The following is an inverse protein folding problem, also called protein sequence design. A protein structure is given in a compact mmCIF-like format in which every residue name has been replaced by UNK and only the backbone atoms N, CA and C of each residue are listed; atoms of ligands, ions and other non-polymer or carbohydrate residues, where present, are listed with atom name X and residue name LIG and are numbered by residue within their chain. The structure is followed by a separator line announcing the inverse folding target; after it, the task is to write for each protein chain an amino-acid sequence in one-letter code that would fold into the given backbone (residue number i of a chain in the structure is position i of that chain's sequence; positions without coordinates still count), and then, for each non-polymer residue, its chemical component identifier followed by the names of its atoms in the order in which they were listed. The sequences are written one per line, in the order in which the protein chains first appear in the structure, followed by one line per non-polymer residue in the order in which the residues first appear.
data_IF_178354723251
#
_entry.id   IF_178354723251
#
_cell.length_a   1.000
_cell.length_b   1.000
_cell.length_c   1.000
_cell.angle_alpha   90.00
_cell.angle_beta   90.00
_cell.angle_gamma   90.00
#
_symmetry.space_group_name_H-M   'P 1'
#
loop_
_entity.id
_entity.type
_entity.pdbx_description
1 polymer ?
#
# COMPACT_ATOMS: atom_id res chain seq x y z
N UNK A 1 -3.35 6.25 22.96
CA UNK A 1 -3.62 4.97 21.98
C UNK A 1 -3.46 6.16 20.75
N UNK A 2 -2.83 5.45 20.61
CA UNK A 2 -2.41 5.96 18.86
C UNK A 2 -3.69 6.19 18.08
N UNK A 3 -4.24 6.79 17.56
CA UNK A 3 -5.14 6.81 16.46
C UNK A 3 -5.44 5.88 15.46
N UNK A 4 -6.27 5.23 15.13
CA UNK A 4 -6.22 4.35 14.00
C UNK A 4 -6.46 5.16 12.78
N UNK A 5 -5.67 4.85 11.98
CA UNK A 5 -5.81 6.15 10.71
C UNK A 5 -6.09 5.17 9.55
N UNK A 6 -6.94 5.19 9.33
CA UNK A 6 -7.34 4.67 7.78
C UNK A 6 -6.69 5.16 6.77
N UNK A 7 -5.34 4.37 6.27
CA UNK A 7 -4.85 4.47 5.12
C UNK A 7 -5.62 4.22 4.12
N UNK A 8 -5.72 5.18 3.03
CA UNK A 8 -6.15 5.09 1.89
C UNK A 8 -5.26 3.89 0.95
N UNK A 9 -4.23 4.45 1.10
CA UNK A 9 -3.25 3.15 0.61
C UNK A 9 -3.41 2.29 0.34
N UNK A 10 -4.56 0.71 1.52
CA UNK A 10 -5.10 -0.36 1.22
C UNK A 10 -5.70 -0.45 0.28
N UNK A 11 -6.39 0.66 -0.42
CA UNK A 11 -7.25 0.29 -1.78
C UNK A 11 -6.38 0.33 -3.08
N UNK A 12 -5.08 0.73 -2.69
CA UNK A 12 -4.42 0.36 -4.12
C UNK A 12 -4.20 -0.95 -4.84
N UNK A 13 -4.55 -2.00 -3.32
CA UNK A 13 -4.24 -3.26 -3.16
C UNK A 13 -5.08 -3.45 -4.57
N UNK A 14 -6.74 -2.96 -4.32
CA UNK A 14 -7.58 -3.32 -5.55
C UNK A 14 -6.96 -3.43 -6.74
N UNK A 15 -5.91 -2.70 -7.81
CA UNK A 15 -5.38 -2.33 -8.63
C UNK A 15 -4.46 -3.29 -8.92
N UNK A 16 -4.01 -4.84 -8.23
CA UNK A 16 -2.87 -5.54 -8.01
C UNK A 16 -1.79 -5.03 -8.85
N UNK A 17 -1.33 -3.69 -7.90
CA UNK A 17 -0.02 -2.93 -8.48
C UNK A 17 1.14 -4.18 -8.51
N UNK A 18 2.18 -4.14 -9.53
CA UNK A 18 3.23 -4.13 -9.44
C UNK A 18 4.33 -2.94 -8.92
N UNK A 19 4.89 -3.09 -7.76
CA UNK A 19 5.49 -2.64 -6.74
C UNK A 19 7.15 -2.59 -7.33
N UNK A 20 7.92 -1.24 -7.94
CA UNK A 20 9.29 -1.31 -7.92
C UNK A 20 9.79 -0.34 -7.13
N UNK A 21 10.63 -0.55 -6.26
CA UNK A 21 11.10 0.64 -5.61
C UNK A 21 12.72 0.77 -6.50
N UNK A 22 12.77 1.97 -6.73
CA UNK A 22 14.13 2.18 -7.09
C UNK A 22 14.61 2.94 -5.88
N UNK A 23 15.70 3.70 -6.09
CA UNK A 23 17.02 4.96 -5.92
C UNK A 23 15.93 5.95 -6.59
N UNK A 24 16.03 6.61 -4.98
CA UNK A 24 15.22 7.67 -4.74
C UNK A 24 13.36 8.02 -5.19
N UNK A 25 12.98 7.09 -6.16
CA UNK A 25 11.41 6.62 -6.57
C UNK A 25 10.67 5.61 -6.52
N UNK A 26 9.62 5.86 -5.87
CA UNK A 26 8.47 4.20 -6.31
C UNK A 26 7.48 4.27 -7.36
N UNK A 27 8.06 2.98 -8.16
CA UNK A 27 7.43 3.20 -9.54
C UNK A 27 6.16 2.01 -9.09
N UNK A 28 4.83 2.71 -9.39
CA UNK A 28 3.31 1.78 -9.29
C UNK A 28 3.43 1.21 -10.90
N UNK A 29 3.12 -0.12 -11.13
CA UNK A 29 2.76 -0.74 -12.84
C UNK A 29 0.96 -1.11 -12.57
N UNK A 30 0.31 -0.72 -12.95
CA UNK A 30 -0.99 -0.60 -12.71
C UNK A 30 -2.01 -0.42 -13.82
N UNK A 31 -3.46 -1.06 -13.93
CA UNK A 31 -4.27 -1.33 -15.17
C UNK A 31 -4.98 -0.21 -15.32
N UNK A 32 -4.85 0.36 -14.21
CA UNK A 32 -5.93 2.65 -14.32
C UNK A 32 -5.13 3.26 -13.30
N UNK A 33 -4.15 4.04 -14.23
CA UNK A 33 -3.05 4.58 -13.96
C UNK A 33 -3.50 5.47 -13.20
N UNK A 34 -4.64 6.78 -14.32
CA UNK A 34 -5.24 7.51 -13.47
C UNK A 34 -5.91 7.50 -12.57
N UNK A 35 -6.79 6.54 -12.51
CA UNK A 35 -7.50 6.20 -11.06
C UNK A 35 -6.49 5.96 -10.01
N UNK A 36 -5.57 5.21 -9.86
CA UNK A 36 -4.76 5.18 -8.87
C UNK A 36 -4.08 6.50 -8.69
N UNK A 37 -3.12 7.50 -9.49
CA UNK A 37 -2.76 8.83 -9.36
C UNK A 37 -3.77 10.11 -8.68
N UNK A 38 -4.53 9.45 -8.69
CA UNK A 38 -5.80 10.69 -8.47
C UNK A 38 -6.17 10.23 -7.58
N UNK A 39 -6.64 9.14 -7.22
CA UNK A 39 -6.90 8.16 -5.53
C UNK A 39 -6.05 8.40 -4.76
N UNK A 40 -4.55 8.84 -5.27
CA UNK A 40 -3.88 9.37 -3.88
C UNK A 40 -3.57 10.62 -3.89
N UNK A 41 -3.27 10.98 -4.70
CA UNK A 41 -3.24 12.70 -4.49
C UNK A 41 -4.79 13.13 -3.53
N UNK A 42 -5.68 12.60 -4.11
CA UNK A 42 -6.90 12.84 -3.34
C UNK A 42 -7.44 14.31 -4.31
N UNK A 43 -8.20 15.18 -3.37
CA UNK A 43 -8.44 16.46 -3.79
C UNK A 43 -8.21 17.54 -2.73
N UNK A 44 -8.26 18.66 -2.72
CA UNK A 44 -7.88 19.85 -1.64
C UNK A 44 -8.65 19.73 -0.55
N UNK A 45 -9.86 19.57 -0.39
CA UNK A 45 -10.79 19.43 0.85
C UNK A 45 -11.42 17.72 1.25
N UNK A 46 -10.14 16.59 0.60
CA UNK A 46 -10.29 15.23 0.90
C UNK A 46 -8.70 14.60 0.31
N UNK A 47 -7.95 14.95 0.86
CA UNK A 47 -6.95 14.52 0.73
C UNK A 47 -6.48 13.04 0.74
N UNK A 48 -6.29 12.02 0.60
CA UNK A 48 -6.33 10.79 0.75
C UNK A 48 -4.78 10.73 1.29
N UNK A 49 -3.78 11.18 0.76
CA UNK A 49 -2.58 10.96 0.76
C UNK A 49 -2.03 12.81 1.17
N UNK A 50 -2.25 13.20 2.41
CA UNK A 50 -1.73 14.48 2.70
C UNK A 50 -0.12 14.89 1.91
N UNK A 51 -0.20 16.09 1.53
CA UNK A 51 0.78 16.42 0.77
C UNK A 51 0.95 15.85 0.30
N UNK A 52 0.75 14.96 -0.76
CA UNK A 52 0.78 14.51 -2.09
C UNK A 52 0.00 15.64 -3.64
N UNK A 53 0.74 15.47 -4.41
CA UNK A 53 0.72 16.41 -5.32
C UNK A 53 1.17 15.73 -6.60
N UNK A 54 0.17 16.46 -8.29
CA UNK A 54 0.65 15.69 -9.02
C UNK A 54 1.69 16.71 -9.56
N UNK A 55 2.24 16.33 -9.62
CA UNK A 55 3.78 16.76 -10.50
C UNK A 55 3.77 16.83 -11.95
N UNK A 56 4.02 15.75 -12.60
CA UNK A 56 3.76 16.01 -13.99
C UNK A 56 2.75 14.53 -14.19
N UNK A 57 2.23 14.41 -15.83
CA UNK A 57 1.24 13.89 -16.37
C UNK A 57 1.19 13.87 -17.77
N UNK A 58 1.77 12.95 -18.09
CA UNK A 58 2.32 12.84 -19.52
C UNK A 58 0.91 11.72 -20.12
N UNK A 59 0.01 12.26 -20.83
CA UNK A 59 -1.24 11.72 -21.19
C UNK A 59 -1.98 10.81 -20.06
N UNK A 60 -2.21 9.77 -20.82
CA UNK A 60 -2.78 8.76 -19.65
C UNK A 60 -2.13 7.37 -18.98
N UNK A 61 -0.85 7.59 -19.38
CA UNK A 61 -0.23 6.68 -19.17
C UNK A 61 0.97 6.64 -17.95
N UNK A 62 1.24 8.26 -17.83
CA UNK A 62 2.13 8.27 -16.24
C UNK A 62 2.03 9.17 -16.03
N UNK A 63 1.95 9.34 -14.68
CA UNK A 63 1.96 10.31 -13.57
C UNK A 63 2.65 9.92 -12.99
N UNK A 64 3.33 11.64 -12.60
CA UNK A 64 4.70 11.40 -11.57
C UNK A 64 4.09 12.69 -10.47
N UNK A 65 3.74 11.61 -9.06
CA UNK A 65 3.81 12.34 -7.93
C UNK A 65 4.63 12.75 -7.28
N UNK A 66 4.41 13.99 -6.35
CA UNK A 66 5.77 14.42 -5.44
C UNK A 66 4.90 14.97 -3.96
N UNK A 67 5.60 13.93 -2.81
CA UNK A 67 4.94 14.39 -1.45
C UNK A 67 6.08 15.70 -1.04
N UNK A 68 4.87 16.91 -0.60
CA UNK A 68 5.72 18.11 -0.62
C UNK A 68 6.92 17.96 0.74
N UNK A 69 6.59 17.71 1.74
CA UNK A 69 6.87 17.42 3.22
C UNK A 69 8.47 16.64 3.15
N UNK A 70 8.29 15.86 2.29
CA UNK A 70 9.28 14.92 2.07
C UNK A 70 10.52 14.64 0.90
N UNK A 71 9.82 15.39 -0.12
CA UNK A 71 10.61 15.70 -1.73
C UNK A 71 10.19 14.17 -1.98
N UNK A 72 9.66 13.22 -1.42
CA UNK A 72 9.74 11.41 -1.91
C UNK A 72 8.82 11.58 -3.60
N UNK A 73 9.31 10.67 -4.25
CA UNK A 73 8.86 10.68 -5.70
C UNK A 73 7.93 9.32 -5.88
N UNK A 74 6.81 9.30 -6.57
CA UNK A 74 6.04 7.94 -6.91
C UNK A 74 5.63 8.61 -8.48
N UNK A 75 6.10 7.18 -9.19
CA UNK A 75 5.53 7.52 -10.87
C UNK A 75 4.46 6.14 -10.49
N UNK A 76 3.31 6.65 -11.01
CA UNK A 76 2.30 5.56 -11.76
C UNK A 76 2.79 5.31 -12.95
N UNK A 77 2.69 4.25 -13.55
CA UNK A 77 2.51 4.02 -14.91
C UNK A 77 1.35 2.46 -15.14
N UNK A 78 1.07 3.16 -16.53
CA UNK A 78 0.28 2.20 -17.37
C UNK A 78 0.76 0.68 -17.20
N UNK A 79 -0.02 -0.52 -16.76
CA UNK A 79 0.43 -1.98 -17.27
C UNK A 79 0.41 -1.99 -18.94
N UNK A 80 1.54 -1.52 -19.66
CA UNK A 80 1.94 -1.46 -21.10
C UNK A 80 1.88 -3.29 -21.52
N UNK A 81 1.17 -4.31 -21.62
CA UNK A 81 1.05 -5.14 -22.23
C UNK A 81 -0.06 -5.02 -23.26
N UNK A 82 0.31 -5.55 -24.55
CA UNK A 82 -0.40 -5.65 -25.83
C UNK A 82 -1.71 -6.25 -25.67
N UNK A 83 -2.05 -5.85 -27.71
CA UNK A 83 -3.91 -5.70 -27.59
C UNK A 83 -4.66 -6.66 -27.18
N UNK A 84 -5.41 -7.10 -25.98
CA UNK A 84 -6.53 -7.85 -25.81
C UNK A 84 -7.36 -6.71 -24.54
N UNK A 85 -8.68 -7.03 -25.04
CA UNK A 85 -10.05 -7.02 -24.71
C UNK A 85 -10.31 -7.50 -23.16
N UNK A 86 -9.91 -7.57 -22.25
CA UNK A 86 -10.04 -7.69 -20.80
C UNK A 86 -10.66 -6.20 -19.78
N UNK A 87 -11.48 -6.51 -19.37
CA UNK A 87 -12.61 -5.80 -18.78
C UNK A 87 -11.20 -4.45 -18.17
N UNK A 88 -11.06 -3.32 -18.83
CA UNK A 88 -10.77 -2.32 -18.14
C UNK A 88 -11.56 -1.34 -17.14
N UNK A 89 -10.56 -1.40 -16.06
CA UNK A 89 -11.41 -0.80 -14.65
C UNK A 89 -12.25 0.17 -15.49
N UNK A 90 -13.33 0.92 -15.01
CA UNK A 90 -13.70 1.76 -15.66
C UNK A 90 -13.13 3.47 -15.02
N UNK A 91 -12.26 4.06 -16.62
CA UNK A 91 -11.70 5.42 -16.53
C UNK A 91 -12.35 6.44 -15.74
N UNK A 92 -12.15 6.85 -14.25
CA UNK A 92 -12.73 7.88 -14.14
C UNK A 92 -12.83 9.67 -14.82
N UNK A 93 -13.71 10.44 -15.24
CA UNK A 93 -13.41 11.63 -15.58
C UNK A 93 -12.59 12.37 -14.89
N UNK A 94 -10.89 12.75 -15.86
CA UNK A 94 -10.35 13.31 -15.02
C UNK A 94 -11.15 14.38 -14.22
N UNK A 95 -10.66 14.63 -13.00
CA UNK A 95 -11.20 15.95 -12.63
C UNK A 95 -10.40 17.50 -12.66
N UNK A 96 -11.19 18.50 -12.90
CA UNK A 96 -10.83 19.83 -13.53
C UNK A 96 -10.04 20.43 -12.66
N UNK A 97 -10.15 20.28 -11.43
CA UNK A 97 -8.71 20.39 -10.25
C UNK A 97 -8.37 19.60 -9.49
N UNK A 98 -6.76 19.40 -9.90
CA UNK A 98 -5.91 18.50 -9.27
C UNK A 98 -5.04 19.59 -8.00
N UNK A 99 -4.45 19.13 -7.15
CA UNK A 99 -3.70 19.89 -6.23
C UNK A 99 -2.05 19.74 -7.46
N UNK A 100 -2.03 20.45 -7.66
CA UNK A 100 -0.47 20.90 -8.06
C UNK A 100 0.74 21.37 -7.29
N UNK A 101 1.88 21.39 -7.68
CA UNK A 101 3.23 21.56 -7.00
C UNK A 101 3.17 22.89 -6.33
N UNK A 102 1.95 23.65 -7.16
CA UNK A 102 1.82 25.57 -6.40
C UNK A 102 1.11 25.24 -5.35
N UNK A 103 0.23 24.12 -5.49
CA UNK A 103 -0.62 24.61 -4.76
C UNK A 103 0.02 24.28 -2.87
N UNK A 104 -0.21 25.01 -1.69
CA UNK A 104 -0.10 24.65 -0.82
C UNK A 104 -0.25 23.94 -0.06
N UNK A 105 0.13 23.58 1.41
CA UNK A 105 -0.44 22.74 2.37
C UNK A 105 -1.92 23.44 2.99
N UNK A 106 -2.77 22.59 2.94
CA UNK A 106 -3.85 23.17 3.32
C UNK A 106 -4.11 22.87 4.73
N UNK A 107 -5.23 23.27 5.44
CA UNK A 107 -4.83 23.03 7.02
C UNK A 107 -5.45 21.81 7.47
N UNK A 108 -6.15 21.17 6.73
CA UNK A 108 -6.73 19.72 6.66
C UNK A 108 -5.35 18.61 6.72
N UNK A 109 -4.86 19.21 5.72
CA UNK A 109 -3.37 18.42 5.76
C UNK A 109 -2.22 18.31 6.72
N UNK A 110 -2.17 19.65 6.91
CA UNK A 110 -1.34 19.84 8.04
C UNK A 110 -2.17 19.15 9.22
N UNK A 111 -2.70 19.76 9.96
CA UNK A 111 -3.53 18.55 10.62
C UNK A 111 -3.36 16.81 10.27
N UNK A 112 -3.62 16.18 9.42
CA UNK A 112 -3.62 14.87 9.44
C UNK A 112 -1.82 14.58 9.44
N UNK A 113 -0.90 15.29 8.50
CA UNK A 113 0.42 14.89 8.79
C UNK A 113 1.04 15.57 10.14
N UNK A 114 0.54 16.25 10.85
CA UNK A 114 0.71 16.25 12.66
C UNK A 114 -0.05 15.14 13.55
N UNK A 115 -1.28 14.83 13.06
CA UNK A 115 -1.67 13.09 13.48
C UNK A 115 -0.98 11.80 13.15
N UNK A 116 -0.02 11.98 12.13
CA UNK A 116 1.22 10.78 11.65
C UNK A 116 1.78 10.20 13.52
N UNK A 117 1.56 9.69 13.61
CA UNK A 117 2.19 9.36 15.02
C UNK A 117 4.14 9.27 14.65
N UNK A 118 4.71 9.15 15.78
CA UNK A 118 5.99 9.09 15.34
C UNK A 118 6.38 7.55 14.93
N UNK A 119 7.26 6.98 14.12
CA UNK A 119 7.94 5.76 13.57
C UNK A 119 9.38 5.33 13.85
N UNK A 120 9.56 4.59 14.44
CA UNK A 120 10.87 3.95 14.50
C UNK A 120 11.78 3.69 13.07
N UNK A 121 13.24 3.77 13.09
CA UNK A 121 13.49 3.38 11.85
C UNK A 121 13.38 2.10 11.44
N UNK A 122 13.51 1.00 12.59
CA UNK A 122 13.12 -0.47 11.57
C UNK A 122 11.27 -0.59 11.26
N UNK A 123 10.22 -0.01 12.38
CA UNK A 123 9.59 -0.07 11.94
C UNK A 123 9.06 0.95 10.49
N UNK A 124 9.83 1.50 10.49
CA UNK A 124 9.47 2.17 8.80
C UNK A 124 10.19 1.42 7.55
N UNK A 125 10.95 0.50 8.45
CA UNK A 125 11.46 -0.31 7.29
C UNK A 125 10.70 -1.72 7.22
N UNK A 126 9.87 -2.28 7.75
CA UNK A 126 8.75 -2.82 8.39
C UNK A 126 7.72 -2.63 7.32
N UNK A 127 7.34 -1.35 7.54
CA UNK A 127 5.81 -1.08 6.90
C UNK A 127 6.69 -0.38 5.35
N UNK A 128 7.42 -0.18 5.00
CA UNK A 128 8.09 0.08 3.75
C UNK A 128 8.34 -1.18 3.40
N UNK A 129 8.88 -2.14 3.55
CA UNK A 129 9.33 -3.98 3.28
C UNK A 129 7.73 -4.50 2.78
N UNK A 130 6.45 -4.12 3.87
CA UNK A 130 5.03 -4.59 3.58
C UNK A 130 4.76 -4.05 2.26
N UNK A 131 4.80 -2.85 1.98
CA UNK A 131 4.10 -2.34 0.57
C UNK A 131 4.77 -2.54 -0.62
N UNK A 132 6.36 -2.50 -0.26
CA UNK A 132 7.06 -3.04 -2.16
C UNK A 132 7.05 -4.22 -1.74
N UNK A 133 6.00 -5.15 -1.04
CA UNK A 133 5.81 -6.75 -1.38
C UNK A 133 4.42 -7.08 -1.60
N UNK A 134 4.28 -6.21 -1.55
CA UNK A 134 2.20 -6.62 -1.94
C UNK A 134 1.75 -7.26 -3.13
N UNK A 135 2.61 -7.44 -4.02
CA UNK A 135 2.95 -8.08 -5.56
C UNK A 135 4.15 -9.19 -5.57
N UNK A 136 4.32 -9.16 -3.92
CA UNK A 136 5.29 -10.47 -4.29
C UNK A 136 4.64 -12.01 -4.53
N UNK A 137 5.30 -12.81 -4.92
CA UNK A 137 4.49 -14.29 -5.55
C UNK A 137 5.76 -15.62 -5.37
N UNK A 138 5.89 -16.61 -4.64
CA UNK A 138 6.73 -17.43 -4.80
C UNK A 138 6.86 -18.40 -6.00
N UNK A 139 8.01 -18.69 -6.56
CA UNK A 139 7.87 -19.34 -7.89
C UNK A 139 7.44 -20.81 -7.80
N UNK A 140 7.29 -21.16 -6.36
CA UNK A 140 7.23 -22.24 -6.01
C UNK A 140 5.98 -22.70 -5.36
N UNK A 141 5.01 -21.66 -5.74
CA UNK A 141 3.23 -21.37 -5.10
C UNK A 141 3.12 -21.90 -3.91
N UNK A 142 4.49 -21.87 -2.63
CA UNK A 142 3.85 -21.54 -1.17
C UNK A 142 3.11 -20.31 -0.98
N UNK A 143 3.33 -19.31 -1.57
CA UNK A 143 2.38 -17.99 -1.34
C UNK A 143 2.52 -17.27 -2.60
N UNK A 144 1.12 -15.89 -2.61
CA UNK A 144 0.85 -15.24 -3.89
C UNK A 144 0.31 -13.76 -2.74
N UNK A 145 1.10 -12.75 -2.47
CA UNK A 145 0.27 -11.87 -2.10
C UNK A 145 -0.88 -11.05 -3.24
N UNK A 146 -0.47 -10.81 -4.55
CA UNK A 146 -2.08 -11.02 -5.77
C UNK A 146 -2.38 -8.99 -5.63
N UNK A 147 -1.81 -8.57 -4.97
CA UNK A 147 -2.01 -6.99 -4.53
C UNK A 147 -3.34 -7.18 -3.61
N UNK A 148 -3.58 -7.93 -2.87
CA UNK A 148 -4.40 -7.72 -1.46
C UNK A 148 -5.84 -7.49 -2.01
N UNK A 149 -6.18 -8.53 -3.16
CA UNK A 149 -7.65 -8.36 -3.68
C UNK A 149 -8.94 -9.53 -3.47
N UNK A 150 -8.02 -10.37 -4.53
CA UNK A 150 -8.52 -11.88 -4.23
C UNK A 150 -7.38 -12.86 -3.78
N UNK A 151 -7.66 -14.43 -3.49
CA UNK A 151 -6.35 -14.99 -3.32
C UNK A 151 -6.08 -15.60 -4.71
N UNK A 152 -4.72 -15.66 -5.25
CA UNK A 152 -4.82 -16.17 -6.68
C UNK A 152 -4.18 -17.13 -6.70
N UNK A 153 -3.90 -17.95 -5.53
CA UNK A 153 -4.26 -19.33 -5.31
C UNK A 153 -5.51 -20.51 -5.16
N UNK A 154 -6.78 -19.23 -4.82
CA UNK A 154 -8.09 -19.79 -5.02
C UNK A 154 -8.22 -20.55 -3.63
N UNK A 155 -7.16 -20.62 -2.40
CA UNK A 155 -7.29 -21.73 -1.69
C UNK A 155 -9.05 -21.40 -0.85
N UNK A 156 -9.33 -20.72 -0.64
CA UNK A 156 -10.66 -19.91 0.04
C UNK A 156 -11.67 -19.32 -0.89
N UNK A 157 -12.43 -19.79 -1.40
CA UNK A 157 -13.54 -19.17 -2.29
C UNK A 157 -14.63 -18.76 -1.41
N UNK A 158 -14.68 -17.69 -1.40
CA UNK A 158 -15.91 -16.40 -0.76
C UNK A 158 -14.85 -15.74 0.41
N UNK A 159 -13.84 -16.18 1.02
CA UNK A 159 -13.37 -15.12 2.09
C UNK A 159 -12.25 -13.90 1.05
N UNK A 160 -12.03 -13.85 -0.10
CA UNK A 160 -11.80 -12.97 -0.71
C UNK A 160 -11.96 -12.08 -1.56
N UNK A 161 -13.14 -11.61 -0.53
CA UNK A 161 -13.41 -10.32 -1.02
C UNK A 161 -12.77 -9.07 -0.40
N UNK A 162 -12.03 -7.93 -1.11
CA UNK A 162 -11.54 -6.51 -0.85
C UNK A 162 -11.91 -6.33 1.06
N UNK A 163 -10.32 -6.08 1.54
CA UNK A 163 -10.21 -5.56 2.84
C UNK A 163 -10.82 -4.06 2.55
N UNK A 164 -11.89 -3.48 2.99
CA UNK A 164 -12.24 -2.54 2.79
C UNK A 164 -12.30 -1.60 4.09
N UNK A 165 -11.92 -2.15 5.03
CA UNK A 165 -11.60 -2.37 6.44
C UNK A 165 -9.63 -2.78 6.71
N UNK A 166 -9.09 -1.96 6.36
CA UNK A 166 -7.48 -2.16 6.97
C UNK A 166 -7.71 -1.29 7.68
N UNK A 167 -6.68 -1.23 8.66
CA UNK A 167 -6.71 -0.39 9.62
C UNK A 167 -4.72 -0.77 10.37
N UNK A 168 -4.29 0.46 9.91
CA UNK A 168 -3.02 0.61 11.01
C UNK A 168 -2.86 1.71 11.87
N UNK A 169 -2.14 1.21 13.28
CA UNK A 169 -2.26 1.74 14.21
C UNK A 169 -0.80 1.50 14.96
N UNK A 170 -0.19 2.12 15.89
CA UNK A 170 1.09 2.33 16.62
C UNK A 170 1.83 3.37 17.02
N UNK A 171 2.61 3.38 17.58
CA UNK A 171 3.36 4.33 17.52
C UNK A 171 5.32 3.91 17.86
N UNK A 172 5.99 4.35 17.55
CA UNK A 172 7.47 4.22 17.66
C UNK A 172 7.65 2.67 16.69
N UNK A 173 7.90 1.42 17.72
CA UNK A 173 8.23 0.51 17.22
C UNK A 173 7.28 -0.74 17.44
N UNK A 174 6.29 0.11 17.94
CA UNK A 174 4.88 -1.00 18.26
C UNK A 174 3.86 -0.58 17.48
N UNK A 175 3.68 -1.41 16.09
CA UNK A 175 1.99 -1.34 15.80
C UNK A 175 1.13 -2.68 15.31
N UNK A 176 0.08 -2.12 15.11
CA UNK A 176 -1.01 -3.32 14.74
C UNK A 176 -1.74 -2.63 13.39
N UNK A 177 -1.52 -3.68 12.57
CA UNK A 177 -2.46 -4.36 11.26
C UNK A 177 -3.33 -4.97 11.42
N UNK A 178 -4.36 -4.57 11.22
CA UNK A 178 -6.04 -5.26 11.42
C UNK A 178 -6.60 -5.11 9.71
N UNK A 179 -6.87 -6.43 8.89
CA UNK A 179 -7.67 -6.62 7.99
C UNK A 179 -8.64 -7.82 8.24
N UNK A 180 -9.49 -7.50 7.06
CA UNK A 180 -10.46 -8.73 6.90
C UNK A 180 -10.30 -9.21 5.70
N UNK A 181 -10.31 -10.73 5.19
CA UNK A 181 -9.99 -11.14 4.13
C UNK A 181 -8.55 -11.92 3.70
N UNK A 182 -8.35 -11.04 2.62
CA UNK A 182 -6.81 -11.43 1.78
C UNK A 182 -6.16 -10.02 1.93
N UNK A 183 -4.83 -10.45 1.76
CA UNK A 183 -3.76 -11.47 1.63
C UNK A 183 -4.33 -12.52 3.10
N UNK A 184 -4.10 -13.77 3.07
CA UNK A 184 -3.98 -14.28 4.72
C UNK A 184 -2.89 -14.00 5.26
N UNK A 185 -3.13 -14.20 6.55
CA UNK A 185 -1.52 -13.41 7.44
C UNK A 185 0.06 -14.54 7.23
N UNK A 186 -0.79 -15.39 6.62
CA UNK A 186 0.56 -16.45 6.58
C UNK A 186 1.15 -16.20 5.50
N UNK A 187 0.83 -15.86 3.66
CA UNK A 187 1.15 -14.99 2.99
C UNK A 187 1.78 -14.53 3.26
N UNK A 188 1.72 -13.42 3.94
CA UNK A 188 2.22 -11.67 4.46
C UNK A 188 3.56 -11.98 4.72
N UNK A 189 3.90 -13.36 6.08
CA UNK A 189 4.71 -13.84 6.76
C UNK A 189 5.40 -14.32 5.89
N UNK A 190 5.21 -15.35 5.16
CA UNK A 190 5.94 -15.42 4.31
C UNK A 190 6.63 -14.76 3.16
N UNK A 191 6.07 -14.09 2.54
CA UNK A 191 6.54 -12.77 1.68
C UNK A 191 7.65 -11.83 2.46
N UNK A 192 7.76 -11.65 3.72
CA UNK A 192 8.47 -10.75 4.38
C UNK A 192 9.47 -11.35 5.60
N UNK A 193 9.52 -12.82 5.68
CA UNK A 193 10.75 -13.79 5.77
C UNK A 193 11.00 -14.69 4.95
N UNK A 194 10.85 -14.37 3.43
CA UNK A 194 11.51 -15.43 2.80
C UNK A 194 13.03 -14.98 2.54
N UNK A 195 13.97 -16.26 2.69
CA UNK A 195 15.26 -15.97 2.72
C UNK A 195 15.69 -15.40 1.70
N UNK A 196 15.21 -15.37 0.52
CA UNK A 196 16.38 -14.54 -0.57
C UNK A 196 15.28 -13.10 -0.72
N UNK A 197 13.68 -12.91 -1.02
CA UNK A 197 13.43 -11.74 -0.90
C UNK A 197 12.32 -11.45 0.28
N UNK A 198 12.89 -11.52 1.32
CA UNK A 198 12.21 -10.97 2.58
C UNK A 198 12.99 -9.49 3.29
N UNK A 199 12.81 -9.30 4.08
CA UNK A 199 13.51 -8.26 5.14
C UNK A 199 14.61 -8.82 5.67
N UNK A 200 16.16 -8.79 5.50
CA UNK A 200 16.94 -9.28 6.07
C UNK A 200 16.84 -8.89 7.54
N UNK A 201 16.89 -9.97 8.87
CA UNK A 201 16.49 -9.76 9.67
C UNK A 201 15.15 -9.96 10.24
N UNK A 202 14.15 -9.97 9.39
CA UNK A 202 12.80 -9.89 9.51
C UNK A 202 12.49 -11.30 10.58
N UNK A 203 12.30 -11.43 11.41
CA UNK A 203 11.70 -13.06 12.11
C UNK A 203 9.77 -12.71 12.87
N UNK A 204 9.33 -14.07 12.22
CA UNK A 204 7.94 -14.35 12.76
C UNK A 204 7.61 -14.84 13.68
N UNK A 205 6.22 -14.60 14.59
CA UNK A 205 5.96 -15.68 15.57
C UNK A 205 4.48 -16.04 15.63
N UNK A 206 4.05 -16.77 15.66
CA UNK A 206 2.16 -17.03 15.80
C UNK A 206 1.85 -16.62 17.15
N UNK A 207 1.35 -16.10 17.19
CA UNK A 207 0.33 -15.80 18.65
C UNK A 207 -1.05 -16.54 19.43
N UNK A 208 -1.73 -16.45 18.03
CA UNK A 208 -2.99 -17.23 17.58
C UNK A 208 -3.22 -17.74 16.32
N UNK A 209 -3.82 -18.61 15.97
CA UNK A 209 -4.76 -19.14 15.13
C UNK A 209 -4.58 -18.22 14.03
N UNK A 210 -4.99 -16.69 14.26
CA UNK A 210 -5.35 -15.43 13.81
C UNK A 210 -4.67 -14.19 13.73
N UNK A 211 -3.81 -14.65 14.70
CA UNK A 211 -2.67 -13.65 14.93
C UNK A 211 -1.29 -13.86 14.41
N UNK A 212 -0.45 -13.39 14.76
CA UNK A 212 1.51 -13.26 14.08
C UNK A 212 1.46 -11.71 14.54
N UNK A 213 2.89 -11.86 14.97
CA UNK A 213 3.98 -10.86 15.21
C UNK A 213 5.45 -10.65 14.42
N UNK A 214 5.69 -10.02 13.39
CA UNK A 214 6.66 -9.83 12.54
C UNK A 214 7.74 -8.61 13.47
N UNK A 215 9.09 -9.06 14.13
CA UNK A 215 9.85 -8.79 14.43
C UNK A 215 10.81 -7.94 13.81
N UNK A 216 11.73 -6.94 13.70
CA UNK A 216 12.53 -6.23 13.05
C UNK A 216 13.62 -5.34 13.87
N UNK A 217 14.94 -5.85 14.51
CA UNK A 217 15.36 -5.25 15.91
C UNK A 217 14.68 -4.82 17.07
N UNK A 218 14.14 -4.21 17.16
CA UNK A 218 13.03 -3.73 18.24
C UNK A 218 11.83 -3.21 17.97
N UNK A 219 11.28 -3.27 16.76
CA UNK A 219 10.01 -3.01 16.15
C UNK A 219 9.23 -4.58 16.55
N UNK A 220 8.07 -4.40 16.67
CA UNK A 220 6.97 -5.22 16.59
C UNK A 220 5.53 -4.99 15.70
N UNK A 221 5.89 -5.62 14.53
CA UNK A 221 4.25 -5.50 13.57
C UNK A 221 3.38 -6.77 14.35
N UNK A 222 2.19 -6.20 14.54
CA UNK A 222 1.15 -7.63 15.07
C UNK A 222 0.34 -7.62 13.90
N UNK A 223 0.07 -8.51 13.49
CA UNK A 223 -0.97 -9.02 12.39
C UNK A 223 -2.29 -9.21 12.92
N UNK A 224 -3.27 -8.93 12.41
CA UNK A 224 -4.47 -9.58 13.19
C UNK A 224 -5.77 -10.02 11.94
N UNK A 225 -5.98 -10.95 11.69
CA UNK A 225 -7.22 -11.22 10.64
C UNK A 225 -8.51 -11.76 11.31
N UNK A 226 -9.53 -10.59 10.89
CA UNK A 226 -10.78 -10.17 11.18
C UNK A 226 -11.45 -11.51 10.75
N UNK A 227 -12.74 -12.41 11.45
CA UNK A 227 -13.69 -13.16 10.74
C UNK A 227 -15.07 -12.19 9.84
N UNK A 228 -15.53 -12.85 9.05
CA UNK A 228 -16.37 -12.25 8.11
C UNK A 228 -17.90 -12.42 9.54
#
# INVERSE_FOLDING_TARGET
MAPSIRWAVGHIGAYAPIISPRFDHLVLIVDACDNVALHLAGTPNNPNMPAMRVEECRGYDLWQLRHLTTNAQLYVCERATLPTTADRGKRRPIPRRRSGMADPLTEVELAMLAAVPEISPPMKRLLAGLWVRMSLRDPGGTFHLGGWFNDPLYRKPGRAHWASDCRLWGYHGRWDLEWRGYPFPDDLVAALTHPVAGITGATATRTSARSWVIRLAEAELHLHDREL
#
